data_IF_606405395219
#
_entry.id   IF_606405395219
#
_cell.length_a   1.000
_cell.length_b   1.000
_cell.length_c   1.000
_cell.angle_alpha   90.00
_cell.angle_beta   90.00
_cell.angle_gamma   90.00
#
_symmetry.space_group_name_H-M   'P 1'
#
loop_
_entity.id
_entity.type
_entity.pdbx_description
1 polymer ?
#
# COMPACT_ATOMS: atom_id res chain seq x y z
N UNK A 1 0.27 -22.85 -14.26
CA UNK A 1 1.11 -22.04 -14.50
C UNK A 1 0.62 -20.56 -13.64
N UNK A 2 1.42 -19.80 -12.83
CA UNK A 2 0.75 -18.86 -12.19
C UNK A 2 1.12 -17.43 -12.96
N UNK A 3 -0.06 -16.48 -12.36
CA UNK A 3 -0.27 -15.46 -12.92
C UNK A 3 -0.31 -14.10 -11.78
N UNK A 4 0.46 -13.19 -11.78
CA UNK A 4 0.46 -11.98 -10.45
C UNK A 4 -1.13 -11.59 -10.98
N UNK A 5 -2.32 -11.21 -10.26
CA UNK A 5 -2.83 -10.61 -10.34
C UNK A 5 -3.10 -9.73 -8.72
N UNK A 6 -3.95 -7.93 -9.24
CA UNK A 6 -4.33 -7.49 -8.03
C UNK A 6 -5.30 -7.95 -7.01
N UNK A 7 -4.61 -7.95 -5.72
CA UNK A 7 -5.77 -8.92 -4.26
C UNK A 7 -6.34 -7.95 -3.77
N UNK A 8 -5.67 -6.64 -3.64
CA UNK A 8 -6.48 -5.96 -3.01
C UNK A 8 -5.73 -4.12 -3.24
N UNK A 9 -6.74 -3.39 -2.97
CA UNK A 9 -5.85 -2.18 -3.20
C UNK A 9 -6.41 -0.89 -1.97
N UNK A 10 -5.54 -0.05 -1.57
CA UNK A 10 -5.92 1.09 -0.65
C UNK A 10 -6.17 2.50 -1.65
N UNK A 11 -7.54 2.72 -2.14
CA UNK A 11 -8.06 3.39 -3.37
C UNK A 11 -7.32 5.27 -2.81
N UNK A 12 -6.62 5.63 -3.04
CA UNK A 12 -6.57 7.59 -2.76
C UNK A 12 -6.80 7.82 -0.88
N UNK A 13 -5.66 7.14 -0.41
CA UNK A 13 -4.72 7.99 0.57
C UNK A 13 -4.18 9.04 0.30
N UNK A 14 -4.04 9.55 2.22
CA UNK A 14 -3.37 10.98 1.91
C UNK A 14 -1.75 10.48 2.36
N UNK A 15 -0.93 10.82 2.03
CA UNK A 15 0.72 10.86 2.99
C UNK A 15 0.52 12.00 4.11
N UNK A 16 0.64 11.26 5.30
CA UNK A 16 0.82 11.79 6.57
C UNK A 16 2.26 12.38 6.82
N UNK A 17 2.90 11.97 6.82
CA UNK A 17 4.51 11.79 7.10
C UNK A 17 5.43 11.08 6.12
N UNK A 18 6.23 11.63 5.75
CA UNK A 18 7.76 11.12 5.01
C UNK A 18 8.85 11.11 5.84
N UNK A 19 9.37 9.66 6.27
CA UNK A 19 10.72 9.99 7.38
C UNK A 19 12.11 9.64 6.53
N UNK A 20 13.19 10.13 6.41
CA UNK A 20 14.34 9.89 5.68
C UNK A 20 14.95 8.66 6.21
N UNK A 21 14.62 9.26 7.74
CA UNK A 21 15.84 8.30 8.65
C UNK A 21 15.34 7.12 9.26
N UNK A 22 14.34 6.53 8.80
CA UNK A 22 13.34 5.62 9.28
C UNK A 22 13.87 4.32 8.70
N UNK A 23 13.59 3.40 8.72
CA UNK A 23 14.11 1.43 8.32
C UNK A 23 12.99 2.02 7.04
N UNK A 24 13.50 1.30 5.76
CA UNK A 24 12.60 1.52 4.96
C UNK A 24 11.31 1.05 4.83
N UNK A 25 9.84 1.24 4.79
CA UNK A 25 8.54 0.61 4.72
C UNK A 25 7.60 1.67 4.58
N UNK A 26 5.88 1.02 4.24
CA UNK A 26 5.24 2.00 4.52
C UNK A 26 4.04 2.16 5.91
N UNK A 27 4.17 2.65 6.53
CA UNK A 27 3.73 2.71 7.78
C UNK A 27 2.07 2.82 7.64
N UNK A 28 1.01 2.22 7.74
CA UNK A 28 -0.72 2.24 7.20
C UNK A 28 -1.44 2.05 8.55
N UNK A 29 -2.12 2.97 8.97
CA UNK A 29 -3.40 2.72 9.66
C UNK A 29 -4.02 0.93 9.95
N UNK A 30 -3.33 0.69 10.78
CA UNK A 30 -3.79 -0.59 10.82
C UNK A 30 -5.47 -1.52 10.46
N UNK A 31 -6.66 -0.33 11.16
CA UNK A 31 -7.60 -0.65 10.49
C UNK A 31 -7.66 -0.57 8.83
N UNK A 32 -6.90 0.26 8.25
CA UNK A 32 -7.21 0.09 6.82
C UNK A 32 -6.21 -1.22 5.91
N UNK A 33 -5.16 -1.30 6.91
CA UNK A 33 -4.67 -3.16 6.58
C UNK A 33 -5.53 -4.07 6.65
N UNK A 34 -6.34 -4.03 7.77
CA UNK A 34 -7.58 -5.01 7.87
C UNK A 34 -8.38 -5.37 7.23
N UNK A 35 -9.09 -3.56 6.70
CA UNK A 35 -9.75 -3.71 5.48
C UNK A 35 -9.83 -4.56 4.19
N UNK A 36 -8.25 -4.12 4.10
CA UNK A 36 -7.40 -4.55 2.62
C UNK A 36 -6.87 -6.00 2.82
N UNK A 37 -7.02 -6.48 3.65
CA UNK A 37 -6.34 -7.78 4.11
C UNK A 37 -4.48 -8.05 3.85
N UNK A 38 -4.03 -6.80 4.05
CA UNK A 38 -2.67 -6.61 3.90
C UNK A 38 -2.19 -6.87 5.73
N UNK A 39 -1.19 -7.98 5.46
CA UNK A 39 -0.86 -8.11 6.82
C UNK A 39 1.02 -7.28 7.18
N UNK A 40 1.30 -7.60 8.16
CA UNK A 40 3.07 -6.54 8.26
C UNK A 40 3.87 -6.97 7.70
N UNK A 41 4.54 -6.84 7.06
CA UNK A 41 5.78 -7.20 6.34
C UNK A 41 5.25 -7.91 5.05
N UNK A 42 4.02 -7.46 4.34
CA UNK A 42 3.49 -7.80 3.12
C UNK A 42 3.98 -6.76 2.37
N UNK A 43 4.74 -7.08 1.05
CA UNK A 43 5.06 -6.20 0.14
C UNK A 43 3.74 -5.79 -0.96
N UNK A 44 3.80 -4.36 -0.89
CA UNK A 44 3.14 -3.59 -1.35
C UNK A 44 3.62 -2.53 -2.48
N UNK A 45 3.05 -2.34 -3.66
CA UNK A 45 3.35 -1.05 -4.43
C UNK A 45 2.34 -0.04 -3.94
N UNK A 46 3.20 1.37 -3.98
CA UNK A 46 2.79 2.30 -3.82
C UNK A 46 2.97 3.48 -4.94
N UNK A 47 1.76 3.81 -5.50
CA UNK A 47 1.71 4.68 -6.71
C UNK A 47 0.96 5.87 -6.36
N UNK A 48 1.88 7.31 -6.62
CA UNK A 48 1.38 8.38 -6.03
C UNK A 48 0.94 9.27 -7.77
N UNK A 49 -0.72 9.95 -6.93
CA UNK A 49 -1.05 10.30 -7.89
C UNK A 49 -0.94 11.33 -8.53
N UNK A 50 -0.28 11.91 -7.45
CA UNK A 50 0.25 14.01 -7.20
C UNK A 50 1.73 14.13 -8.17
N UNK A 51 1.95 12.51 -8.22
CA UNK A 51 3.67 13.11 -9.14
C UNK A 51 3.64 11.89 -10.18
N UNK A 52 3.20 11.10 -10.16
CA UNK A 52 3.39 9.86 -11.22
C UNK A 52 4.27 8.97 -10.57
N UNK A 53 4.96 9.03 -9.08
CA UNK A 53 5.97 8.21 -9.05
C UNK A 53 5.33 7.02 -8.49
N UNK A 54 6.42 5.44 -8.75
CA UNK A 54 5.87 4.61 -8.33
C UNK A 54 7.10 3.61 -7.73
N UNK A 55 7.15 3.28 -6.30
CA UNK A 55 7.55 2.24 -5.36
C UNK A 55 7.40 1.06 -5.14
N UNK A 56 7.91 0.38 -4.84
CA UNK A 56 7.55 -0.89 -4.31
C UNK A 56 8.17 -0.77 -2.61
N UNK A 57 7.53 -1.54 -1.78
CA UNK A 57 8.06 -1.47 -0.15
C UNK A 57 7.12 -2.57 0.16
N UNK A 58 7.48 -2.67 1.91
CA UNK A 58 6.51 -3.36 2.68
C UNK A 58 5.99 -2.61 3.67
N UNK A 59 4.65 -2.80 4.22
CA UNK A 59 3.67 -2.61 5.29
C UNK A 59 4.17 -2.90 6.46
N UNK A 60 3.56 -2.05 7.23
CA UNK A 60 3.99 -2.27 8.61
C UNK A 60 2.92 -1.17 9.60
N UNK A 61 2.48 -2.03 10.22
CA UNK A 61 1.42 -1.01 11.39
C UNK A 61 1.21 0.01 11.74
N UNK A 62 0.62 1.15 11.75
CA UNK A 62 0.23 2.06 12.17
C UNK A 62 -0.79 2.13 13.10
N UNK A 63 -0.76 3.16 13.70
CA UNK A 63 -1.96 3.42 15.13
C UNK A 63 -3.21 2.83 14.54
N UNK A 64 -4.05 2.62 15.11
CA UNK A 64 -5.37 2.15 14.55
C UNK A 64 -6.31 3.50 14.58
N UNK A 65 -7.09 3.62 13.64
CA UNK A 65 -7.96 4.72 13.54
C UNK A 65 -6.72 6.54 13.26
N UNK A 66 -5.79 6.10 13.45
CA UNK A 66 -4.95 7.69 12.79
C UNK A 66 -4.48 8.30 11.76
N UNK A 67 -5.36 7.27 10.94
CA UNK A 67 -5.34 7.06 8.87
C UNK A 67 -4.08 7.83 8.40
N UNK A 68 -2.93 7.19 9.74
CA UNK A 68 -1.54 7.36 9.10
C UNK A 68 -1.55 6.69 7.90
N UNK A 69 -0.44 7.33 6.70
CA UNK A 69 0.65 7.12 5.72
C UNK A 69 1.68 7.57 5.77
N UNK A 70 2.92 6.52 6.12
CA UNK A 70 3.74 7.02 6.41
C UNK A 70 5.09 6.58 5.66
N UNK A 71 5.70 6.98 4.54
CA UNK A 71 6.60 6.64 4.04
C UNK A 71 7.90 6.89 4.26
N UNK A 72 8.59 5.82 4.93
CA UNK A 72 10.14 5.49 5.38
C UNK A 72 11.21 5.19 4.32
N UNK A 73 12.60 5.78 4.96
CA UNK A 73 13.77 5.38 4.18
C UNK A 73 13.46 6.12 3.19
N UNK A 74 14.17 5.68 2.80
CA UNK A 74 14.28 5.89 0.71
C UNK A 74 13.26 6.29 0.24
N UNK A 75 11.96 6.01 0.40
CA UNK A 75 11.08 5.91 -0.31
C UNK A 75 10.30 7.52 0.17
N UNK A 76 10.61 7.71 1.20
CA UNK A 76 10.01 9.09 1.62
C UNK A 76 10.81 10.15 0.38
N UNK A 77 11.82 9.74 -0.52
CA UNK A 77 11.93 10.78 -1.19
C UNK A 77 11.19 11.07 -2.27
N UNK A 78 10.25 10.27 -2.82
CA UNK A 78 9.71 10.02 -3.48
C UNK A 78 8.23 11.06 -3.47
N UNK A 79 7.80 10.90 -2.28
CA UNK A 79 6.37 11.65 -2.08
C UNK A 79 6.60 12.83 -1.22
N UNK A 80 5.49 13.48 -0.89
CA UNK A 80 5.39 14.42 -0.26
C UNK A 80 4.58 14.51 0.90
N UNK A 81 4.31 14.98 2.01
CA UNK A 81 3.34 14.76 2.84
C UNK A 81 2.13 15.76 1.85
N UNK A 82 0.87 15.34 2.19
CA UNK A 82 -0.46 15.82 1.74
C UNK A 82 -0.15 14.65 0.04
N UNK A 83 0.52 14.46 -0.41
CA UNK A 83 0.28 13.61 -1.87
C UNK A 83 -0.82 12.54 -1.61
N UNK A 84 -1.42 12.56 -2.91
CA UNK A 84 -2.34 11.19 -2.48
C UNK A 84 -1.82 9.98 -3.93
N UNK A 85 -1.79 9.24 -2.64
CA UNK A 85 -1.72 7.41 -2.82
C UNK A 85 -2.41 6.27 -3.41
N UNK A 86 -2.24 5.51 -4.19
CA UNK A 86 -2.93 4.45 -4.07
C UNK A 86 -1.71 3.16 -4.03
N UNK A 87 -2.30 2.32 -2.82
CA UNK A 87 -1.65 1.29 -1.87
C UNK A 87 -1.43 -0.10 -2.66
N UNK A 88 -1.25 -0.56 -3.35
CA UNK A 88 -1.52 -2.18 -4.10
C UNK A 88 -0.93 -3.41 -3.54
N UNK A 89 -1.44 -4.72 -3.36
CA UNK A 89 -1.18 -5.66 -3.29
C UNK A 89 -1.00 -6.46 -3.86
N UNK A 90 -0.46 -7.92 -4.16
CA UNK A 90 -0.89 -8.99 -5.20
C UNK A 90 -0.71 -9.98 -5.03
N UNK A 91 -1.46 -11.38 -5.65
CA UNK A 91 -1.42 -12.14 -5.07
C UNK A 91 -1.18 -13.38 -6.41
N UNK A 92 -0.34 -14.31 -6.73
CA UNK A 92 -0.32 -15.27 -7.52
C UNK A 92 -1.36 -16.27 -7.69
N UNK A 93 -1.93 -16.35 -8.51
CA UNK A 93 -2.74 -17.82 -8.45
C UNK A 93 -2.56 -18.32 -9.72
N UNK A 94 -3.41 -19.55 -10.09
CA UNK A 94 -3.64 -20.45 -11.83
C UNK A 94 -4.88 -18.73 -12.34
N UNK A 95 -4.45 -19.05 -13.63
CA UNK A 95 -5.65 -18.20 -14.57
C UNK A 95 -7.44 -18.74 -13.71
N UNK A 96 -7.40 -19.74 -13.73
CA UNK A 96 -8.87 -20.56 -13.71
C UNK A 96 -9.37 -19.48 -12.09
N UNK A 97 -8.21 -19.53 -11.33
CA UNK A 97 -8.99 -18.82 -10.00
C UNK A 97 -8.94 -17.28 -9.72
N UNK A 98 -8.24 -17.06 -10.91
CA UNK A 98 -8.05 -15.20 -11.23
C UNK A 98 -9.07 -15.10 -11.63
N UNK A 99 -10.05 -15.71 -13.04
CA UNK A 99 -11.23 -15.53 -13.31
C UNK A 99 -12.11 -15.29 -12.68
N UNK A 100 -12.67 -15.72 -11.51
CA UNK A 100 -13.28 -15.82 -10.47
C UNK A 100 -13.17 -15.09 -8.96
N UNK A 101 -11.96 -14.82 -9.00
CA UNK A 101 -11.11 -13.72 -7.79
C UNK A 101 -11.47 -12.55 -7.66
N UNK A 102 -12.25 -11.60 -7.00
CA UNK A 102 -12.82 -10.31 -6.72
C UNK A 102 -11.55 -9.58 -5.64
N UNK A 103 -10.20 -8.67 -6.31
CA UNK A 103 -10.06 -7.79 -5.95
C UNK A 103 -10.71 -7.09 -4.48
N UNK A 104 -10.08 -6.84 -3.44
CA UNK A 104 -10.74 -5.52 -1.68
C UNK A 104 -10.11 -4.77 -2.65
N UNK A 105 -11.00 -3.76 -2.68
CA UNK A 105 -11.01 -2.29 -2.93
C UNK A 105 -11.50 -1.46 -2.02
N UNK A 106 -10.74 -0.94 -1.21
CA UNK A 106 -11.02 -0.30 0.08
C UNK A 106 -11.39 1.21 -0.59
N UNK A 107 -11.96 2.50 -0.45
CA UNK A 107 -12.17 4.03 -0.27
C UNK A 107 -12.44 4.20 0.69
N UNK A 108 -11.29 4.99 1.42
CA UNK A 108 -11.30 5.37 2.69
C UNK A 108 -12.16 6.80 2.91
#
# INVERSE_FOLDING_TARGET
MLITVLKSKLHRVKVTDANLNYVGSITIDENWMDAAGIIEGEQVHVVDVTNGSRLITYAIKGERGSKCICLNGAAARLVQVSDTVIIMCYAQMTPEEARTFKPTVVIP
#
